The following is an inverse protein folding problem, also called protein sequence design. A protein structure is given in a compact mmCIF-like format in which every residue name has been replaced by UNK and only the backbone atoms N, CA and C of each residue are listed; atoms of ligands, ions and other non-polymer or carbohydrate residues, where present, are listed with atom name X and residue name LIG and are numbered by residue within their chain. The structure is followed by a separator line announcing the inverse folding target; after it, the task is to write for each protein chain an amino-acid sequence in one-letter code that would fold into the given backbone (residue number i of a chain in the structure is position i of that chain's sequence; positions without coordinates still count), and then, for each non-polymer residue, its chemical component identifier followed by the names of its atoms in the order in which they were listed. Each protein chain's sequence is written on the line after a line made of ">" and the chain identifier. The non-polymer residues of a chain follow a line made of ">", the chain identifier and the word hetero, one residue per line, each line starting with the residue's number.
data_IF_125074313441
#
_entry.id   IF_125074313441
#
_cell.length_a   1.000
_cell.length_b   1.000
_cell.length_c   1.000
_cell.angle_alpha   90.00
_cell.angle_beta   90.00
_cell.angle_gamma   90.00
#
_symmetry.space_group_name_H-M   'P 1'
#
loop_
_entity.id
_entity.type
_entity.pdbx_description
1 polymer ?
#
# COMPACT_ATOMS: atom_id res chain seq x y z
N UNK A 1 2.21 9.74 29.89
CA UNK A 1 3.35 9.07 28.26
C UNK A 1 2.12 9.20 27.50
N UNK A 2 2.27 9.67 26.35
CA UNK A 2 1.71 9.12 25.19
C UNK A 2 1.76 8.16 24.37
N UNK A 3 1.23 7.11 23.86
CA UNK A 3 1.33 6.34 23.19
C UNK A 3 1.51 6.78 21.76
N UNK A 4 2.63 6.76 21.09
CA UNK A 4 3.19 6.60 20.00
C UNK A 4 1.97 6.10 18.77
N UNK A 5 1.51 7.01 18.01
CA UNK A 5 0.60 6.73 16.83
C UNK A 5 1.61 5.55 16.01
N UNK A 6 0.96 4.41 15.64
CA UNK A 6 1.52 3.25 14.50
C UNK A 6 1.08 3.86 13.37
N UNK A 7 2.15 3.60 12.07
CA UNK A 7 1.90 3.71 10.85
C UNK A 7 2.79 2.22 10.02
N UNK A 8 1.77 1.16 9.84
CA UNK A 8 2.34 0.66 8.71
C UNK A 8 2.29 1.20 7.07
N UNK A 9 3.84 1.63 6.98
CA UNK A 9 3.39 2.00 5.19
C UNK A 9 3.95 0.82 4.12
N UNK A 10 3.34 0.25 3.15
CA UNK A 10 3.63 -0.17 1.69
C UNK A 10 3.87 0.75 0.91
N UNK A 11 5.15 1.10 0.51
CA UNK A 11 5.62 1.77 -0.98
C UNK A 11 6.74 1.20 -1.62
N UNK A 12 6.22 1.21 -2.96
CA UNK A 12 7.03 0.72 -3.76
C UNK A 12 8.53 1.35 -3.70
N UNK A 13 9.68 0.72 -4.01
CA UNK A 13 10.86 1.30 -3.73
C UNK A 13 11.36 2.44 -5.20
N UNK A 14 11.26 3.53 -5.21
CA UNK A 14 11.81 4.23 -6.44
C UNK A 14 12.07 5.20 -6.11
N UNK A 15 13.52 5.67 -6.51
CA UNK A 15 13.93 7.08 -6.19
C UNK A 15 14.17 7.41 -4.52
N UNK A 16 14.60 6.72 -3.47
CA UNK A 16 14.07 7.04 -2.07
C UNK A 16 12.96 7.81 -1.41
N UNK A 17 11.57 7.93 -2.79
CA UNK A 17 10.31 8.28 -2.42
C UNK A 17 9.88 7.75 -1.07
N UNK A 18 10.40 6.33 -1.12
CA UNK A 18 9.51 5.30 -0.29
C UNK A 18 10.15 5.91 1.46
N UNK A 19 11.60 6.43 1.33
CA UNK A 19 12.38 6.84 2.79
C UNK A 19 11.77 8.42 3.17
N UNK A 20 11.45 9.01 2.15
CA UNK A 20 10.84 10.71 1.86
C UNK A 20 9.25 10.60 2.47
N UNK A 21 8.94 10.02 2.11
CA UNK A 21 7.18 9.42 2.68
C UNK A 21 7.25 8.92 4.32
N UNK A 22 8.40 8.24 4.66
CA UNK A 22 8.22 8.04 5.84
C UNK A 22 8.97 9.20 6.47
N UNK A 23 10.06 9.78 6.34
CA UNK A 23 10.18 10.64 7.14
C UNK A 23 9.04 11.97 7.37
N UNK A 24 7.99 11.89 6.51
CA UNK A 24 7.09 12.79 6.42
C UNK A 24 5.94 12.50 7.12
N UNK A 25 6.04 11.19 7.73
CA UNK A 25 4.93 10.44 8.47
C UNK A 25 5.40 10.73 10.22
N UNK A 26 6.71 10.59 9.68
CA UNK A 26 7.36 10.05 11.13
C UNK A 26 7.68 11.84 11.97
N UNK A 27 7.67 12.67 11.18
CA UNK A 27 7.19 14.20 11.20
C UNK A 27 5.82 14.70 11.84
N UNK A 28 5.14 13.71 11.82
CA UNK A 28 3.57 13.94 12.04
C UNK A 28 3.28 13.43 13.35
N UNK A 29 4.38 12.77 13.94
CA UNK A 29 4.62 12.19 15.30
C UNK A 29 4.24 11.20 15.67
N UNK A 30 4.15 10.03 14.08
CA UNK A 30 3.78 8.48 14.04
C UNK A 30 5.39 7.45 14.37
N UNK A 31 5.24 6.39 15.05
CA UNK A 31 5.71 5.33 14.51
C UNK A 31 5.98 4.46 13.13
N UNK A 32 6.88 4.52 12.47
CA UNK A 32 6.62 4.02 10.93
C UNK A 32 7.19 3.03 10.93
N UNK A 33 6.78 1.84 10.85
CA UNK A 33 7.14 0.61 9.89
C UNK A 33 7.15 0.74 8.14
N UNK A 34 8.51 0.69 7.67
CA UNK A 34 8.32 0.98 6.22
C UNK A 34 8.39 -0.27 5.51
N UNK A 35 7.69 -1.07 4.42
CA UNK A 35 8.00 -2.06 3.49
C UNK A 35 7.54 -2.07 2.15
N UNK A 36 8.32 -2.05 1.77
CA UNK A 36 8.40 -2.68 -0.03
C UNK A 36 6.85 -3.34 -0.49
N UNK A 37 6.26 -2.35 -0.79
CA UNK A 37 4.55 -2.68 -2.00
C UNK A 37 5.30 -4.30 -2.11
N UNK A 38 5.88 -4.49 -3.16
CA UNK A 38 6.74 -5.72 -4.02
C UNK A 38 7.39 -6.73 -3.25
N UNK A 39 6.84 -8.05 -3.36
CA UNK A 39 7.73 -9.30 -2.30
C UNK A 39 8.58 -9.64 -2.52
N UNK A 40 9.79 -8.68 -3.65
CA UNK A 40 10.78 -9.10 -4.05
C UNK A 40 11.79 -8.43 -4.94
N UNK A 41 12.89 -8.08 -4.89
CA UNK A 41 13.77 -7.41 -5.47
C UNK A 41 14.15 -8.24 -6.63
N UNK A 42 14.25 -9.64 -7.13
CA UNK A 42 14.39 -10.15 -7.89
C UNK A 42 13.80 -9.46 -9.65
N UNK A 43 14.68 -9.28 -10.31
CA UNK A 43 14.18 -8.32 -11.59
C UNK A 43 13.17 -9.16 -12.27
N UNK A 44 13.21 -10.03 -12.38
CA UNK A 44 12.42 -11.12 -12.98
C UNK A 44 10.91 -11.23 -12.76
N UNK A 45 10.72 -11.01 -10.94
CA UNK A 45 9.45 -11.31 -10.26
C UNK A 45 9.24 -9.84 -10.68
N UNK A 46 9.66 -8.92 -10.77
CA UNK A 46 9.33 -7.68 -10.92
C UNK A 46 8.56 -7.50 -11.78
N UNK A 47 9.49 -7.39 -12.71
CA UNK A 47 9.34 -7.96 -14.20
C UNK A 47 7.36 -8.58 -14.75
N UNK A 48 7.30 -9.50 -14.09
CA UNK A 48 6.49 -10.62 -13.93
C UNK A 48 4.81 -9.59 -13.38
N UNK A 49 5.23 -9.28 -12.16
CA UNK A 49 4.26 -8.24 -11.30
C UNK A 49 3.85 -6.96 -12.36
N UNK A 50 4.59 -6.51 -12.90
CA UNK A 50 4.73 -5.33 -13.76
C UNK A 50 3.80 -4.86 -15.05
N UNK A 51 3.87 -6.58 -15.50
CA UNK A 51 3.35 -7.02 -16.55
C UNK A 51 1.97 -7.85 -16.14
N UNK A 52 1.95 -7.86 -14.96
CA UNK A 52 0.19 -8.05 -14.60
C UNK A 52 0.24 -9.67 -14.23
N UNK A 53 1.35 -10.58 -14.07
CA UNK A 53 1.26 -11.77 -13.91
C UNK A 53 1.63 -12.26 -12.13
N UNK A 54 0.54 -11.53 -11.77
CA UNK A 54 0.48 -11.67 -10.38
C UNK A 54 -0.06 -13.33 -9.44
N UNK A 55 -1.78 -14.20 -10.70
CA UNK A 55 -1.45 -14.91 -10.15
C UNK A 55 -0.24 -16.18 -10.13
N UNK A 56 0.44 -16.09 -11.13
CA UNK A 56 1.14 -16.99 -11.08
C UNK A 56 2.53 -16.79 -9.61
N UNK A 57 2.26 -15.23 -9.06
CA UNK A 57 3.23 -15.13 -7.64
C UNK A 57 2.09 -15.35 -6.89
N UNK A 58 0.88 -15.46 -6.77
CA UNK A 58 -0.05 -15.54 -5.70
C UNK A 58 0.41 -16.06 -4.12
N UNK A 59 0.99 -17.27 -4.54
CA UNK A 59 1.27 -17.91 -2.92
C UNK A 59 2.83 -17.11 -2.33
N UNK A 60 3.39 -16.50 -3.31
CA UNK A 60 4.36 -15.81 -2.71
C UNK A 60 4.50 -14.77 -2.42
N UNK A 61 3.70 -13.70 -3.05
CA UNK A 61 2.33 -12.35 -2.82
C UNK A 61 1.90 -12.42 -1.41
N UNK A 62 1.07 -13.21 -1.26
CA UNK A 62 0.58 -14.01 0.21
C UNK A 62 1.30 -14.30 1.51
N UNK A 63 2.22 -15.06 1.15
CA UNK A 63 3.32 -15.69 2.07
C UNK A 63 4.19 -14.10 2.69
N UNK A 64 4.47 -12.97 1.75
CA UNK A 64 5.25 -12.24 2.32
C UNK A 64 4.80 -11.06 2.88
N UNK A 65 3.33 -10.97 2.42
CA UNK A 65 2.27 -9.78 3.72
C UNK A 65 1.74 -10.51 4.84
N UNK A 66 1.77 -11.88 4.87
CA UNK A 66 1.63 -12.79 5.91
C UNK A 66 2.19 -12.78 7.17
N UNK A 67 3.87 -12.87 6.53
CA UNK A 67 4.95 -12.43 7.03
C UNK A 67 4.49 -11.39 8.15
N UNK A 68 4.72 -10.48 7.48
CA UNK A 68 4.84 -9.11 7.43
C UNK A 68 3.51 -8.59 9.02
N UNK A 69 2.13 -9.14 8.44
CA UNK A 69 1.09 -9.38 9.41
C UNK A 69 1.64 -9.75 10.25
N UNK A 70 2.09 -11.27 10.48
CA UNK A 70 2.41 -12.48 12.05
C UNK A 70 3.59 -11.30 12.56
N UNK A 71 4.31 -10.38 12.12
CA UNK A 71 5.38 -9.61 13.28
C UNK A 71 4.65 -8.55 13.66
N UNK A 72 3.22 -8.11 13.74
CA UNK A 72 2.75 -6.98 14.26
C UNK A 72 2.01 -7.34 15.38
N UNK A 73 2.58 -6.75 16.63
CA UNK A 73 2.43 -7.43 17.89
C UNK A 73 1.42 -6.61 18.63
N UNK A 74 0.84 -5.16 17.85
CA UNK A 74 0.67 -4.14 18.65
C UNK A 74 -0.68 -3.61 17.62
N UNK A 75 -1.97 -2.81 17.67
CA UNK A 75 -2.50 -2.14 16.89
C UNK A 75 -1.76 -1.33 16.51
N UNK A 76 -2.09 -1.03 14.63
CA UNK A 76 -1.91 -0.17 13.92
C UNK A 76 -2.70 1.04 13.50
N UNK A 77 -2.37 2.18 14.01
CA UNK A 77 -3.42 3.15 13.65
C UNK A 77 -3.89 3.37 12.14
N UNK A 78 -3.17 3.58 11.50
CA UNK A 78 -2.98 3.50 9.78
C UNK A 78 -2.20 2.57 9.10
N UNK A 79 -2.45 1.79 8.11
CA UNK A 79 -2.16 1.00 7.21
C UNK A 79 -2.24 2.37 6.35
N UNK A 80 -0.92 2.58 5.23
CA UNK A 80 -1.05 3.71 4.18
C UNK A 80 -0.10 2.52 3.05
N UNK A 81 -0.48 2.71 1.73
CA UNK A 81 -0.61 1.74 0.79
C UNK A 81 -0.18 2.93 -0.09
N UNK A 82 0.90 2.69 -1.28
CA UNK A 82 1.29 3.71 -1.89
C UNK A 82 1.41 2.50 -3.27
N UNK A 83 0.51 3.11 -4.20
CA UNK A 83 0.66 2.90 -5.40
C UNK A 83 0.32 1.08 -6.07
N UNK A 84 -0.16 0.83 -5.09
CA UNK A 84 -0.05 -0.93 -5.19
C UNK A 84 -0.41 -1.48 -6.50
N UNK A 85 0.21 -2.84 -6.71
CA UNK A 85 0.44 -3.58 -8.04
C UNK A 85 0.41 -4.98 -7.10
N UNK A 86 0.90 -5.25 -6.47
CA UNK A 86 0.63 -6.76 -5.69
C UNK A 86 -0.44 -6.92 -4.35
N UNK A 87 -0.55 -6.09 -3.67
CA UNK A 87 -1.84 -6.14 -2.83
C UNK A 87 -2.95 -6.32 -3.15
N UNK A 88 -3.69 -7.44 -2.31
CA UNK A 88 -4.99 -7.92 -2.96
C UNK A 88 -6.12 -7.11 -1.85
N UNK A 89 -7.57 -7.58 -2.44
CA UNK A 89 -8.74 -7.04 -1.06
C UNK A 89 -8.62 -8.32 0.22
N UNK A 90 -7.96 -9.27 -0.07
CA UNK A 90 -8.13 -10.22 0.53
C UNK A 90 -7.19 -10.38 1.86
N UNK A 91 -5.75 -9.58 1.04
CA UNK A 91 -4.47 -9.19 2.21
C UNK A 91 -5.17 -8.08 2.67
N UNK A 92 -6.11 -7.12 2.31
CA UNK A 92 -6.63 -5.88 3.00
C UNK A 92 -7.34 -6.47 4.14
N UNK A 93 -8.49 -6.94 4.10
CA UNK A 93 -9.36 -7.64 4.82
C UNK A 93 -8.25 -8.38 6.10
N UNK A 94 -7.57 -8.60 5.63
CA UNK A 94 -6.61 -9.21 6.58
C UNK A 94 -5.71 -8.33 7.69
N UNK A 95 -5.40 -7.75 7.06
CA UNK A 95 -4.84 -6.60 7.72
C UNK A 95 -5.64 -5.34 8.19
N UNK A 96 -7.00 -4.99 8.33
CA UNK A 96 -7.97 -4.60 9.01
C UNK A 96 -8.37 -5.44 10.01
N UNK A 97 -8.10 -6.81 10.10
CA UNK A 97 -8.12 -7.12 11.85
C UNK A 97 -6.82 -6.30 12.88
N UNK A 98 -5.89 -6.04 12.26
CA UNK A 98 -4.76 -4.78 13.27
C UNK A 98 -5.27 -3.79 12.92
N UNK A 99 -5.39 -2.95 12.15
CA UNK A 99 -5.00 -2.10 11.15
C UNK A 99 -6.77 -1.09 11.30
N UNK A 100 -6.80 0.24 12.35
CA UNK A 100 -7.57 1.13 12.04
C UNK A 100 -8.37 1.80 11.30
N UNK A 101 -7.23 2.46 10.47
CA UNK A 101 -7.73 3.15 8.82
C UNK A 101 -6.77 2.20 8.11
N UNK A 102 -7.38 2.21 6.88
CA UNK A 102 -6.34 2.15 5.43
C UNK A 102 -6.80 2.76 4.45
N UNK A 103 -5.35 3.70 4.06
CA UNK A 103 -5.48 4.63 3.02
C UNK A 103 -4.93 4.11 2.43
N UNK A 104 -5.56 4.59 1.10
CA UNK A 104 -4.61 4.44 -0.40
C UNK A 104 -4.47 5.53 -1.19
N UNK A 105 -3.21 5.79 -1.59
CA UNK A 105 -2.68 6.73 -2.63
C UNK A 105 -1.85 6.19 -3.79
N UNK A 106 -2.69 6.41 -4.81
CA UNK A 106 -2.10 6.42 -6.38
C UNK A 106 -0.95 7.36 -6.84
N UNK A 107 0.01 6.87 -7.09
CA UNK A 107 0.80 7.68 -8.11
C UNK A 107 0.82 7.94 -9.59
N UNK A 108 0.27 6.47 -9.87
CA UNK A 108 0.28 6.25 -11.36
C UNK A 108 -1.49 6.09 -11.50
N UNK A 109 -1.92 5.64 -12.88
CA UNK A 109 -2.89 5.82 -13.68
C UNK A 109 -3.67 3.82 -12.82
N UNK A 110 -4.80 4.40 -12.84
CA UNK A 110 -5.66 2.84 -12.68
C UNK A 110 -5.35 2.30 -14.26
N UNK A 111 -5.55 2.61 -15.77
CA UNK A 111 -4.91 2.22 -16.94
C UNK A 111 -3.59 1.56 -16.79
N UNK A 112 -2.60 1.54 -15.45
CA UNK A 112 -1.34 1.49 -15.73
C UNK A 112 -1.75 0.10 -14.56
N UNK A 113 -2.73 0.25 -13.88
CA UNK A 113 -2.72 -0.66 -12.70
C UNK A 113 -4.59 -0.62 -12.35
N UNK A 114 -4.81 -1.80 -13.25
CA UNK A 114 -6.37 -1.49 -13.30
C UNK A 114 -6.46 -2.55 -11.45
N UNK A 115 -5.66 -3.57 -11.29
CA UNK A 115 -6.01 -4.04 -9.88
C UNK A 115 -5.96 -3.39 -8.85
N UNK A 116 -5.59 -2.07 -9.00
CA UNK A 116 -5.73 -0.92 -7.59
C UNK A 116 -7.40 -0.92 -7.77
N UNK A 117 -7.70 -0.46 -8.61
CA UNK A 117 -9.88 -0.49 -8.34
C UNK A 117 -10.20 -1.61 -7.23
N UNK A 118 -9.61 -2.32 -7.31
CA UNK A 118 -10.81 -3.49 -6.68
C UNK A 118 -10.37 -3.00 -4.83
N UNK A 119 -9.34 -2.32 -4.90
CA UNK A 119 -8.59 -1.97 -3.20
C UNK A 119 -9.93 -0.45 -2.63
N UNK A 120 -11.03 -0.18 -3.44
CA UNK A 120 -11.40 1.24 -3.10
C UNK A 120 -12.09 0.82 -2.44
N UNK A 121 -13.07 0.32 -2.20
CA UNK A 121 -13.93 -0.47 -1.42
C UNK A 121 -13.64 -1.35 -0.69
N UNK A 122 -11.84 -1.35 0.04
CA UNK A 122 -11.64 -2.07 0.87
C UNK A 122 -10.85 -0.82 1.71
N UNK A 123 -10.89 0.35 1.12
CA UNK A 123 -10.00 1.56 2.20
C UNK A 123 -11.36 2.23 3.10
N UNK A 124 -9.97 3.18 3.83
CA UNK A 124 -11.12 3.69 4.53
C UNK A 124 -10.96 5.49 4.30
N UNK A 125 -9.66 5.55 3.13
CA UNK A 125 -9.27 6.42 2.37
C UNK A 125 -8.92 6.14 0.99
N UNK A 126 -9.27 6.13 0.11
CA UNK A 126 -8.72 6.23 -1.19
C UNK A 126 -8.07 7.71 -2.25
N UNK A 127 -6.70 8.00 -2.49
CA UNK A 127 -6.47 9.63 -3.14
C UNK A 127 -5.88 8.79 -4.56
N UNK A 128 -6.33 9.47 -5.34
CA UNK A 128 -4.89 9.32 -6.54
C UNK A 128 -4.54 10.39 -7.09
N UNK A 129 -3.31 10.63 -7.81
CA UNK A 129 -3.18 11.97 -8.46
C UNK A 129 -3.59 12.35 -10.02
N UNK A 130 -4.11 11.61 -10.43
CA UNK A 130 -5.24 11.33 -11.56
C UNK A 130 -6.38 12.04 -11.87
N UNK A 131 -6.32 13.39 -12.34
CA UNK A 131 -8.06 13.95 -12.35
C UNK A 131 -8.72 13.39 -12.80
N UNK A 132 -8.68 12.35 -13.95
CA UNK A 132 -9.53 11.28 -14.73
C UNK A 132 -9.91 10.85 -13.62
N UNK A 133 -8.86 9.74 -13.62
CA UNK A 133 -9.32 8.16 -12.04
C UNK A 133 -10.29 9.05 -11.32
N UNK A 134 -9.80 10.59 -10.38
CA UNK A 134 -10.64 11.11 -9.51
C UNK A 134 -12.36 11.26 -10.25
N UNK A 135 -12.50 11.86 -11.37
CA UNK A 135 -14.09 12.17 -11.74
C UNK A 135 -15.00 10.64 -12.05
N UNK A 136 -13.65 10.03 -12.94
CA UNK A 136 -14.63 8.07 -13.19
C UNK A 136 -14.97 7.52 -11.93
N UNK A 137 -13.96 7.52 -11.40
CA UNK A 137 -14.34 6.55 -10.26
C UNK A 137 -14.64 6.88 -8.69
N UNK A 138 -15.19 8.72 -8.88
CA UNK A 138 -15.71 9.04 -7.78
C UNK A 138 -14.88 8.87 -6.20
N UNK A 139 -13.43 9.21 -6.42
CA UNK A 139 -12.48 8.96 -5.78
C UNK A 139 -11.54 10.68 -5.71
N UNK A 140 -10.84 10.81 -4.34
CA UNK A 140 -10.73 12.38 -3.63
C UNK A 140 -8.86 12.42 -4.59
N UNK A 141 -9.15 13.19 -5.22
CA UNK A 141 -7.78 13.95 -5.92
C UNK A 141 -6.81 15.18 -5.09
N UNK A 142 -5.60 14.16 -4.91
CA UNK A 142 -4.02 14.78 -4.38
C UNK A 142 -2.98 14.97 -5.28
N UNK A 143 -3.42 16.15 -5.84
CA UNK A 143 -1.94 15.97 -6.54
C UNK A 143 -0.50 15.92 -6.02
N UNK A 144 0.23 15.13 -7.09
CA UNK A 144 2.00 15.32 -6.58
C UNK A 144 2.33 16.52 -6.29
#
# INVERSE_FOLDING_TARGET
>A
MFESKKALVFCPKFFSYDVEIKKAIENQGYDVELHDERPSTNIFIRALIRLGYNDILKKKIESYYLKIFNTLTEPVDFLIIISPECITPEILKKFREKCSNIVVYMWDSFKNKPQALDLISCSDAFYTFDSNDAELYDIKLKPL
#
